data_IF_305612860620
#
_entry.id   IF_305612860620
#
_cell.length_a   1.000
_cell.length_b   1.000
_cell.length_c   1.000
_cell.angle_alpha   90.00
_cell.angle_beta   90.00
_cell.angle_gamma   90.00
#
_symmetry.space_group_name_H-M   'P 1'
#
loop_
_entity.id
_entity.type
_entity.pdbx_description
1 polymer ?
#
# COMPACT_ATOMS: atom_id res chain seq x y z
N UNK A 1 3.87 -13.16 17.98
CA UNK A 1 3.76 -13.00 16.55
C UNK A 1 3.52 -14.07 15.29
N UNK A 2 2.67 -14.42 14.54
CA UNK A 2 2.18 -15.45 13.94
C UNK A 2 3.48 -15.37 12.54
N UNK A 3 3.66 -16.55 12.32
CA UNK A 3 4.54 -16.89 11.04
C UNK A 3 3.65 -16.60 9.81
N UNK A 4 3.84 -16.24 8.71
CA UNK A 4 3.55 -16.16 7.37
C UNK A 4 3.79 -17.47 6.55
N UNK A 5 2.58 -18.10 5.57
CA UNK A 5 2.81 -18.95 4.98
C UNK A 5 2.73 -19.49 3.36
N UNK A 6 3.52 -19.80 3.15
CA UNK A 6 2.86 -19.88 1.79
C UNK A 6 3.38 -21.93 1.06
N UNK A 7 2.45 -21.92 0.01
CA UNK A 7 2.63 -23.16 -0.98
C UNK A 7 3.55 -23.23 -1.58
N UNK A 8 3.88 -23.92 -2.04
CA UNK A 8 4.85 -24.79 -3.27
C UNK A 8 4.57 -23.54 -4.40
N UNK A 9 3.29 -22.96 -4.44
CA UNK A 9 2.60 -21.84 -5.90
C UNK A 9 2.66 -20.70 -5.32
N UNK A 10 3.67 -20.41 -4.44
CA UNK A 10 3.81 -19.07 -3.81
C UNK A 10 2.43 -18.64 -3.26
N UNK A 11 1.10 -19.42 -3.65
CA UNK A 11 0.01 -18.64 -3.00
C UNK A 11 0.14 -18.40 -1.15
N UNK A 12 -0.90 -17.77 -0.59
CA UNK A 12 -0.37 -17.24 0.65
C UNK A 12 -1.67 -18.23 1.29
N UNK A 13 -1.20 -18.72 2.23
CA UNK A 13 -2.07 -19.58 3.25
C UNK A 13 -2.23 -19.02 4.76
N UNK A 14 -2.74 -19.44 5.16
CA UNK A 14 -2.90 -18.88 6.73
C UNK A 14 -1.68 -18.65 7.60
N UNK A 15 -1.41 -18.27 8.29
CA UNK A 15 -0.04 -18.03 9.36
C UNK A 15 -0.57 -18.64 10.38
N UNK A 16 0.84 -19.49 10.88
CA UNK A 16 1.12 -19.85 11.45
C UNK A 16 2.19 -20.01 13.08
N UNK A 17 1.95 -20.65 14.38
CA UNK A 17 2.77 -20.13 15.17
C UNK A 17 3.80 -20.53 15.05
N UNK A 18 4.84 -19.45 16.08
CA UNK A 18 6.20 -19.94 15.24
C UNK A 18 7.01 -21.65 16.21
N UNK A 19 5.94 -21.62 17.32
CA UNK A 19 6.33 -23.45 16.92
C UNK A 19 6.38 -24.29 16.44
N UNK A 20 5.32 -24.16 15.35
CA UNK A 20 4.86 -25.25 14.36
C UNK A 20 5.75 -24.95 13.10
N UNK A 21 5.68 -23.40 13.27
CA UNK A 21 6.93 -23.39 11.73
C UNK A 21 8.58 -24.13 11.83
N UNK A 22 8.80 -23.75 13.24
CA UNK A 22 10.07 -24.48 13.81
C UNK A 22 10.11 -25.88 13.45
N UNK A 23 8.79 -26.57 14.17
CA UNK A 23 9.14 -27.78 13.93
C UNK A 23 8.98 -28.50 12.23
N UNK A 24 7.83 -27.49 11.74
CA UNK A 24 7.84 -28.15 9.94
C UNK A 24 9.83 -27.81 9.38
N UNK A 25 9.99 -26.88 9.78
CA UNK A 25 11.53 -26.75 9.16
C UNK A 25 12.06 -28.13 9.60
N UNK A 26 11.94 -28.09 11.13
CA UNK A 26 12.97 -29.34 11.70
C UNK A 26 12.65 -30.54 10.73
N UNK A 27 11.19 -30.82 10.37
CA UNK A 27 10.71 -32.30 10.00
C UNK A 27 11.05 -32.03 8.53
N UNK A 28 11.62 -31.23 7.87
CA UNK A 28 11.81 -30.98 6.36
C UNK A 28 10.46 -30.57 5.41
N UNK A 29 9.79 -30.49 6.37
CA UNK A 29 8.05 -29.81 5.46
C UNK A 29 8.09 -28.80 4.77
N UNK A 30 8.89 -27.57 5.76
CA UNK A 30 8.78 -26.01 4.85
C UNK A 30 10.28 -25.97 4.96
N UNK A 31 9.89 -24.67 4.29
CA UNK A 31 11.87 -23.86 3.67
C UNK A 31 11.25 -22.40 4.32
N UNK A 32 12.63 -22.15 5.09
CA UNK A 32 11.76 -20.64 6.00
C UNK A 32 13.36 -19.73 4.51
N UNK A 33 12.38 -18.43 4.39
CA UNK A 33 12.83 -17.73 3.61
C UNK A 33 12.07 -15.69 4.33
N UNK A 34 12.85 -15.00 3.96
CA UNK A 34 12.22 -13.55 4.06
C UNK A 34 11.65 -13.08 3.50
N UNK A 35 10.74 -12.31 3.89
CA UNK A 35 9.85 -11.43 3.08
C UNK A 35 9.65 -10.08 3.75
N UNK A 36 10.09 -8.72 3.03
CA UNK A 36 9.70 -7.10 3.96
C UNK A 36 10.15 -7.49 5.72
N UNK A 37 11.51 -7.86 5.47
CA UNK A 37 11.83 -8.19 6.98
C UNK A 37 10.93 -9.24 7.78
N UNK A 38 9.93 -10.10 7.30
CA UNK A 38 9.45 -10.62 8.03
C UNK A 38 9.72 -12.44 7.86
N UNK A 39 10.20 -13.13 8.89
CA UNK A 39 10.20 -14.41 8.96
C UNK A 39 9.21 -15.25 8.18
N UNK A 40 9.41 -15.80 7.10
CA UNK A 40 8.42 -16.67 6.50
C UNK A 40 8.95 -18.29 5.83
N UNK A 41 7.41 -18.97 5.87
CA UNK A 41 7.95 -20.71 5.66
C UNK A 41 7.25 -20.97 3.98
N UNK A 42 8.07 -21.59 3.44
CA UNK A 42 6.75 -22.47 2.18
C UNK A 42 6.82 -23.13 2.59
N UNK A 43 6.01 -24.38 2.51
CA UNK A 43 5.35 -25.89 2.57
C UNK A 43 5.87 -26.33 1.21
N UNK A 44 6.85 -27.49 1.46
CA UNK A 44 7.05 -28.47 0.54
C UNK A 44 6.12 -29.31 -0.24
N UNK A 45 4.85 -29.40 0.60
CA UNK A 45 4.05 -30.45 0.33
C UNK A 45 2.69 -29.59 -0.16
N UNK A 46 1.77 -30.30 -0.52
CA UNK A 46 0.33 -29.64 -1.02
C UNK A 46 -0.65 -29.87 0.65
N UNK A 47 -1.02 -28.63 0.57
CA UNK A 47 -1.80 -28.58 1.38
C UNK A 47 -3.59 -28.37 1.77
N UNK A 48 -4.63 -28.16 1.99
CA UNK A 48 -5.52 -27.85 2.33
C UNK A 48 -5.60 -26.36 2.04
N UNK A 49 -6.74 -25.61 0.92
CA UNK A 49 -6.52 -24.28 0.99
C UNK A 49 -7.69 -23.56 2.12
N UNK A 50 -7.84 -23.81 3.33
CA UNK A 50 -8.66 -23.34 4.41
C UNK A 50 -8.62 -21.89 4.68
N UNK A 51 -9.08 -21.53 4.53
CA UNK A 51 -8.68 -19.62 4.49
C UNK A 51 -9.37 -18.55 5.35
N UNK A 52 -9.22 -18.15 6.69
CA UNK A 52 -10.15 -17.73 7.35
C UNK A 52 -10.17 -16.17 6.80
N UNK A 53 -11.16 -15.18 6.98
CA UNK A 53 -11.37 -13.29 6.46
C UNK A 53 -9.47 -12.66 7.00
N UNK A 54 -9.23 -12.41 6.16
CA UNK A 54 -7.90 -11.91 6.79
C UNK A 54 -8.02 -10.02 5.84
N UNK A 55 -8.12 -9.28 6.69
CA UNK A 55 -8.73 -7.88 6.29
C UNK A 55 -6.91 -6.84 6.88
N UNK A 56 -7.24 -6.02 5.49
CA UNK A 56 -5.49 -5.16 5.29
C UNK A 56 -6.72 -3.56 5.79
N UNK A 57 -5.76 -3.41 7.12
CA UNK A 57 -6.51 -1.90 7.34
C UNK A 57 -5.02 -0.83 6.52
N UNK A 58 -5.85 -0.03 6.59
CA UNK A 58 -4.43 1.14 5.84
C UNK A 58 -4.78 2.72 6.67
N UNK A 59 -3.96 3.18 6.94
CA UNK A 59 -4.13 4.79 7.17
C UNK A 59 -2.98 5.43 6.82
N UNK A 60 -3.35 6.34 5.73
CA UNK A 60 -2.89 7.32 5.50
C UNK A 60 -2.63 8.38 5.67
N UNK A 61 -1.23 8.27 6.19
CA UNK A 61 -0.72 9.78 6.89
C UNK A 61 -0.18 10.58 5.45
N UNK A 62 0.16 12.04 6.29
CA UNK A 62 1.29 12.50 5.65
C UNK A 62 2.38 12.67 5.57
N UNK A 63 2.87 12.28 6.96
CA UNK A 63 4.64 12.11 7.25
C UNK A 63 4.83 10.71 7.01
N UNK A 64 4.01 9.69 8.01
CA UNK A 64 4.02 8.13 8.41
C UNK A 64 2.41 7.63 7.78
N UNK A 65 2.80 6.54 7.17
CA UNK A 65 1.25 5.48 6.84
C UNK A 65 1.42 4.64 7.54
N UNK A 66 0.34 3.80 7.99
CA UNK A 66 0.49 2.49 9.11
C UNK A 66 -0.51 1.91 8.08
N UNK A 67 0.21 0.51 7.86
CA UNK A 67 -0.55 -0.67 7.57
C UNK A 67 -0.57 -1.82 8.49
N UNK A 68 -1.79 -2.58 8.83
CA UNK A 68 -1.89 -3.93 9.50
C UNK A 68 -2.82 -4.61 8.59
N UNK A 69 -2.05 -5.52 9.48
CA UNK A 69 -2.95 -6.66 8.65
C UNK A 69 -3.23 -7.92 9.45
N UNK A 70 -5.14 -8.17 9.74
CA UNK A 70 -5.74 -8.44 11.03
C UNK A 70 -6.92 -9.68 10.38
N UNK A 71 -6.82 -10.81 11.00
CA UNK A 71 -8.43 -11.27 11.29
C UNK A 71 -9.24 -10.63 12.77
N UNK A 72 -10.49 -11.59 12.54
CA UNK A 72 -11.22 -11.44 13.58
C UNK A 72 -10.78 -11.73 15.17
N UNK A 73 -9.51 -13.05 14.96
CA UNK A 73 -9.15 -13.18 16.60
C UNK A 73 -7.60 -12.33 16.41
N UNK A 74 -6.87 -12.18 15.57
CA UNK A 74 -4.94 -11.98 15.86
C UNK A 74 -4.89 -10.92 14.93
N UNK A 75 -4.10 -9.81 15.28
CA UNK A 75 -3.26 -9.21 14.32
C UNK A 75 -2.41 -9.72 14.21
N UNK A 76 -1.69 -10.02 13.00
CA UNK A 76 0.02 -10.61 12.35
C UNK A 76 0.61 -9.74 11.82
N UNK A 77 0.42 -8.32 11.39
CA UNK A 77 1.72 -7.55 11.52
C UNK A 77 0.76 -6.47 11.44
N UNK A 78 1.72 -5.21 12.37
CA UNK A 78 1.70 -3.81 12.02
C UNK A 78 2.89 -3.08 11.18
N UNK A 79 2.45 -2.15 10.06
CA UNK A 79 3.66 -1.75 9.64
C UNK A 79 3.73 0.25 9.42
N UNK A 80 4.55 0.66 10.14
CA UNK A 80 4.75 2.09 9.67
C UNK A 80 6.05 2.02 8.98
N UNK A 81 5.21 2.74 7.90
CA UNK A 81 6.37 3.31 7.08
C UNK A 81 6.69 4.98 6.42
N UNK A 82 7.40 5.29 6.33
CA UNK A 82 7.84 6.96 5.91
C UNK A 82 7.21 7.26 4.89
N UNK A 83 6.68 8.50 4.81
CA UNK A 83 6.10 8.58 3.29
C UNK A 83 7.04 9.12 2.40
N UNK A 84 6.79 8.89 0.83
CA UNK A 84 7.48 9.46 -0.02
C UNK A 84 7.59 11.10 -0.15
N UNK A 85 8.90 11.12 0.19
CA UNK A 85 9.27 12.46 0.16
C UNK A 85 10.40 12.75 -1.01
N UNK A 86 11.11 11.98 -1.09
CA UNK A 86 12.22 12.11 -2.55
C UNK A 86 11.62 13.28 -3.71
N UNK A 87 10.19 12.56 -4.45
CA UNK A 87 9.52 12.87 -5.50
C UNK A 87 9.80 14.32 -5.72
N UNK A 88 9.62 14.81 -5.09
CA UNK A 88 9.66 16.57 -4.76
C UNK A 88 10.99 17.76 -5.14
N UNK A 89 12.29 16.71 -4.78
CA UNK A 89 13.25 16.91 -5.14
C UNK A 89 13.96 16.60 -6.55
N UNK A 90 13.47 14.94 -6.45
CA UNK A 90 13.68 15.34 -8.40
C UNK A 90 12.64 14.99 -9.24
N UNK A 91 11.93 16.16 -9.13
CA UNK A 91 10.93 17.11 -9.82
C UNK A 91 11.71 18.38 -10.18
N UNK A 92 12.09 18.90 -9.18
CA UNK A 92 12.74 20.32 -9.32
C UNK A 92 14.74 20.12 -9.81
N UNK A 93 15.20 18.64 -9.65
CA UNK A 93 16.41 18.64 -10.12
C UNK A 93 16.19 18.27 -11.74
N UNK A 94 14.76 18.04 -12.05
CA UNK A 94 14.39 17.81 -13.85
C UNK A 94 13.75 19.26 -14.07
N UNK A 95 13.15 19.60 -13.27
CA UNK A 95 13.11 20.70 -13.91
C UNK A 95 14.47 22.03 -14.12
N UNK A 96 15.25 22.19 -13.14
CA UNK A 96 16.30 22.41 -13.77
C UNK A 96 17.04 22.10 -14.57
N UNK A 97 17.45 20.85 -14.78
CA UNK A 97 18.47 20.28 -15.71
C UNK A 97 17.21 20.88 -17.06
N UNK A 98 15.95 20.82 -17.50
CA UNK A 98 15.22 21.32 -18.25
C UNK A 98 15.49 23.18 -18.43
N UNK A 99 15.59 23.74 -17.34
CA UNK A 99 15.87 25.10 -17.86
C UNK A 99 17.24 24.92 -18.03
N UNK A 100 18.38 24.79 -17.70
CA UNK A 100 19.94 24.70 -18.14
C UNK A 100 19.92 24.24 -19.80
N UNK A 101 19.18 23.37 -20.20
CA UNK A 101 19.32 22.47 -21.73
C UNK A 101 18.46 23.70 -22.83
N UNK A 102 17.39 24.27 -22.48
CA UNK A 102 16.89 25.43 -22.93
C UNK A 102 17.58 26.78 -23.14
N UNK A 103 18.26 26.85 -21.69
CA UNK A 103 19.08 27.87 -21.94
C UNK A 103 20.41 27.77 -23.25
N UNK A 104 21.01 26.54 -23.30
CA UNK A 104 21.98 26.59 -23.56
C UNK A 104 21.63 26.45 -25.40
N UNK A 105 20.53 26.39 -26.26
CA UNK A 105 20.31 26.69 -27.64
C UNK A 105 19.15 25.60 -28.04
N UNK A 106 18.41 24.83 -27.00
CA UNK A 106 17.27 24.16 -27.69
C UNK A 106 16.23 25.21 -27.99
N UNK A 107 15.75 25.05 -28.85
CA UNK A 107 14.46 26.17 -29.41
C UNK A 107 13.00 25.39 -28.34
N UNK A 108 12.62 26.51 -27.77
CA UNK A 108 11.24 26.24 -27.21
C UNK A 108 10.40 25.68 -27.97
N UNK A 109 9.75 24.43 -27.32
CA UNK A 109 8.68 23.54 -28.45
C UNK A 109 7.37 24.63 -28.24
N UNK A 110 7.30 25.19 -29.07
CA UNK A 110 6.12 26.05 -29.09
C UNK A 110 5.05 24.74 -29.11
N UNK A 111 4.95 23.79 -29.70
CA UNK A 111 3.20 22.83 -29.65
C UNK A 111 3.47 21.72 -28.47
N UNK A 112 2.29 20.79 -27.31
CA UNK A 112 2.49 20.91 -26.31
C UNK A 112 1.61 19.33 -26.70
N UNK A 113 1.47 19.17 -27.90
CA UNK A 113 0.80 18.37 -28.37
C UNK A 113 1.19 16.77 -28.15
N UNK A 114 2.54 16.15 -27.36
CA UNK A 114 3.11 15.06 -26.70
C UNK A 114 2.89 15.37 -25.10
N UNK A 115 2.03 16.22 -24.54
CA UNK A 115 1.82 15.88 -23.42
C UNK A 115 0.39 15.59 -23.12
N UNK A 116 0.44 14.22 -22.23
CA UNK A 116 -0.46 13.62 -21.71
C UNK A 116 -1.39 14.40 -20.93
N UNK A 117 -2.27 14.65 -21.76
CA UNK A 117 -3.91 15.81 -20.63
C UNK A 117 -4.23 14.85 -20.02
N UNK A 118 -4.40 15.68 -18.58
CA UNK A 118 -4.82 14.54 -17.56
C UNK A 118 -3.72 13.95 -16.96
N UNK A 119 -4.42 13.04 -15.52
CA UNK A 119 -3.48 12.05 -14.72
C UNK A 119 -3.04 12.46 -13.40
N UNK A 120 -2.90 11.95 -12.93
CA UNK A 120 -2.33 12.28 -11.29
C UNK A 120 -0.69 12.89 -11.43
N UNK A 121 -0.77 13.84 -10.97
CA UNK A 121 0.85 14.74 -10.60
C UNK A 121 1.72 13.58 -9.83
N UNK A 122 3.25 13.22 -10.55
CA UNK A 122 4.23 12.36 -9.97
C UNK A 122 4.14 12.48 -8.69
N UNK A 123 4.07 13.31 -7.69
CA UNK A 123 4.52 12.96 -6.15
C UNK A 123 3.14 12.32 -5.61
N UNK A 124 1.87 12.84 -6.28
CA UNK A 124 1.01 12.20 -5.84
C UNK A 124 1.04 10.12 -6.14
N UNK A 125 0.88 10.30 -7.52
CA UNK A 125 0.93 8.82 -7.52
C UNK A 125 2.16 7.90 -7.23
N UNK A 126 3.22 8.84 -6.78
CA UNK A 126 4.33 8.05 -6.23
C UNK A 126 3.98 7.56 -4.58
N UNK A 127 3.47 8.81 -3.97
CA UNK A 127 2.63 8.18 -2.59
C UNK A 127 2.21 7.04 -2.44
N UNK A 128 0.55 6.74 -3.49
CA UNK A 128 -0.49 5.93 -3.67
C UNK A 128 0.06 4.78 -3.88
N UNK A 129 1.30 4.73 -5.09
CA UNK A 129 1.80 3.84 -5.34
C UNK A 129 3.03 3.10 -4.23
N UNK A 130 3.61 3.67 -3.74
CA UNK A 130 4.24 2.75 -2.55
C UNK A 130 3.10 2.36 -1.47
N UNK A 131 2.00 2.73 -1.21
CA UNK A 131 1.01 2.41 -0.57
C UNK A 131 0.92 0.62 -1.15
N UNK A 132 0.47 0.74 -2.26
CA UNK A 132 -0.08 -0.47 -3.04
C UNK A 132 1.23 -1.34 -3.35
N UNK A 133 2.60 -0.50 -3.53
CA UNK A 133 3.43 -1.80 -3.13
C UNK A 133 3.32 -2.13 -2.07
N UNK A 134 3.48 -2.10 -0.98
CA UNK A 134 3.32 -2.73 0.39
C UNK A 134 2.34 -3.14 0.49
N UNK A 135 0.77 -3.21 0.10
CA UNK A 135 -0.40 -3.94 0.14
C UNK A 135 0.04 -5.33 -0.91
N UNK A 136 0.48 -4.64 -2.26
CA UNK A 136 0.85 -5.98 -2.82
C UNK A 136 1.54 -6.94 -2.61
N UNK A 137 2.99 -6.19 -1.34
CA UNK A 137 4.23 -7.68 -1.09
C UNK A 137 3.41 -8.13 0.25
N UNK A 138 2.65 -7.76 1.26
CA UNK A 138 1.83 -8.51 2.11
C UNK A 138 0.80 -9.05 1.55
N UNK A 139 -0.14 -8.94 0.17
CA UNK A 139 -0.66 -10.10 -0.40
C UNK A 139 -0.21 -11.78 -0.90
N UNK A 140 1.18 -11.44 -0.91
CA UNK A 140 2.16 -12.67 -1.37
C UNK A 140 2.21 -13.48 -0.31
N UNK A 141 2.28 -13.18 1.30
CA UNK A 141 2.58 -13.76 2.50
C UNK A 141 1.59 -14.31 3.12
N UNK A 142 0.48 -13.11 3.20
CA UNK A 142 -1.28 -13.17 3.96
C UNK A 142 -1.94 -13.15 2.76
N UNK A 143 -3.27 -14.07 3.17
CA UNK A 143 -4.01 -14.40 2.32
C UNK A 143 -5.20 -13.41 2.15
N UNK A 144 -5.06 -12.13 1.90
CA UNK A 144 -5.22 -10.78 2.26
C UNK A 144 -6.76 -10.95 1.57
N UNK A 145 -8.33 -11.27 2.38
CA UNK A 145 -9.56 -10.97 1.20
C UNK A 145 -10.01 -9.52 1.09
N UNK A 146 -9.92 -8.61 2.15
CA UNK A 146 -10.13 -7.51 2.05
C UNK A 146 -10.00 -6.18 2.81
N UNK A 147 -10.32 -5.02 2.93
CA UNK A 147 -8.90 -3.77 2.85
C UNK A 147 -10.31 -3.18 3.52
N UNK A 148 -9.65 -2.14 4.58
CA UNK A 148 -10.54 -1.33 5.29
C UNK A 148 -9.70 0.36 5.31
N UNK A 149 -10.12 1.15 4.22
CA UNK A 149 -9.03 2.43 4.06
C UNK A 149 -9.34 3.31 5.36
N UNK A 150 -9.22 4.04 5.86
CA UNK A 150 -9.61 5.47 7.02
C UNK A 150 -9.52 6.27 5.96
N UNK A 151 -10.90 6.91 5.61
CA UNK A 151 -10.90 7.90 4.52
C UNK A 151 -10.94 9.69 5.16
N UNK A 152 -9.68 10.03 4.26
CA UNK A 152 -9.46 11.67 4.86
C UNK A 152 -10.46 12.68 3.70
N UNK A 153 -11.29 13.32 4.78
CA UNK A 153 -11.87 14.46 4.02
C UNK A 153 -10.94 15.21 3.08
N UNK A 154 -10.57 15.58 1.76
CA UNK A 154 -10.19 16.71 1.11
C UNK A 154 -11.06 17.84 1.49
N UNK A 155 -10.15 19.13 2.28
CA UNK A 155 -11.04 20.12 2.51
C UNK A 155 -9.98 21.22 1.48
N UNK A 156 -11.05 22.26 0.82
CA UNK A 156 -10.90 23.17 0.14
C UNK A 156 -10.51 24.36 0.78
N UNK A 157 -9.82 25.30 0.81
CA UNK A 157 -9.83 26.64 1.79
C UNK A 157 -11.10 27.49 1.21
N UNK A 158 -11.88 28.32 1.80
CA UNK A 158 -12.73 28.67 1.96
C UNK A 158 -12.13 29.71 0.91
N UNK A 159 -13.54 30.17 0.06
CA UNK A 159 -13.43 31.15 -1.21
C UNK A 159 -12.40 31.10 -2.35
N UNK A 160 -11.85 29.61 -2.62
CA UNK A 160 -11.15 29.17 -3.71
C UNK A 160 -12.14 28.45 -4.42
N UNK A 161 -12.44 28.92 -5.98
CA UNK A 161 -12.98 27.93 -7.00
C UNK A 161 -12.50 26.34 -7.00
N UNK A 162 -11.82 25.69 -5.91
CA UNK A 162 -11.49 24.79 -6.45
C UNK A 162 -12.79 23.70 -6.49
N UNK A 163 -13.09 23.31 -7.09
CA UNK A 163 -13.95 21.42 -6.71
C UNK A 163 -12.96 21.29 -5.92
N UNK A 164 -13.77 20.20 -5.37
CA UNK A 164 -13.13 18.96 -4.65
C UNK A 164 -12.62 18.03 -5.33
N UNK A 165 -13.41 17.70 -6.21
CA UNK A 165 -13.16 16.85 -7.34
C UNK A 165 -11.42 16.97 -7.97
N UNK A 166 -11.08 18.35 -7.80
CA UNK A 166 -10.07 18.18 -8.61
C UNK A 166 -8.57 18.16 -7.94
N UNK A 167 -8.95 18.13 -6.26
CA UNK A 167 -7.47 17.99 -5.68
C UNK A 167 -7.14 17.49 -6.26
N UNK A 168 -5.62 17.42 -6.07
CA UNK A 168 -4.50 15.80 -5.68
C UNK A 168 -4.72 14.85 -5.21
N UNK A 169 -5.42 15.20 -4.18
CA UNK A 169 -5.34 14.51 -2.84
C UNK A 169 -6.72 13.60 -3.26
N UNK A 170 -7.72 14.59 -3.73
CA UNK A 170 -8.71 13.55 -3.89
C UNK A 170 -8.84 12.76 -5.06
N UNK A 171 -8.35 13.17 -6.23
CA UNK A 171 -8.38 12.19 -7.25
C UNK A 171 -7.21 10.99 -6.84
N UNK A 172 -5.69 11.18 -6.22
CA UNK A 172 -5.20 10.06 -5.75
C UNK A 172 -5.58 9.54 -5.00
N UNK A 173 -6.44 9.43 -3.68
CA UNK A 173 -7.51 8.98 -3.40
C UNK A 173 -8.69 7.90 -4.17
N UNK A 174 -8.85 8.59 -5.28
CA UNK A 174 -10.38 7.59 -5.61
C UNK A 174 -9.06 7.13 -6.80
N UNK A 175 -7.81 6.71 -7.17
CA UNK A 175 -7.03 6.33 -7.64
C UNK A 175 -6.36 4.97 -7.10
N UNK A 176 -6.88 5.10 -5.80
CA UNK A 176 -5.70 3.82 -4.83
C UNK A 176 -7.10 2.91 -4.32
N UNK A 177 -8.43 3.64 -4.42
CA UNK A 177 -9.85 3.15 -4.28
C UNK A 177 -10.08 1.96 -5.71
N UNK A 178 -9.69 2.32 -6.48
CA UNK A 178 -10.22 2.15 -7.99
C UNK A 178 -9.16 0.66 -7.93
N UNK A 179 -7.60 0.73 -7.80
CA UNK A 179 -6.49 -0.27 -7.38
C UNK A 179 -6.94 -1.33 -6.65
N UNK A 180 -7.29 -0.58 -5.19
CA UNK A 180 -7.55 -1.77 -4.26
C UNK A 180 -8.82 -2.46 -4.67
N UNK A 181 -9.85 -2.43 -4.67
CA UNK A 181 -11.36 -2.88 -5.53
C UNK A 181 -10.98 -3.93 -6.43
N UNK A 182 -9.92 -3.69 -7.06
CA UNK A 182 -9.40 -4.59 -8.25
C UNK A 182 -9.00 -5.75 -7.19
N UNK A 183 -8.02 -5.85 -6.13
CA UNK A 183 -7.87 -6.57 -5.24
C UNK A 183 -8.81 -7.83 -4.43
N UNK A 184 -9.29 -6.79 -4.24
CA UNK A 184 -10.75 -7.38 -3.08
C UNK A 184 -11.80 -6.93 -2.90
N UNK A 185 -12.54 -6.68 -1.78
CA UNK A 185 -13.44 -5.91 -1.12
C UNK A 185 -12.89 -4.96 -0.18
N UNK A 186 -13.41 -3.57 -0.75
CA UNK A 186 -13.02 -2.38 -0.47
C UNK A 186 -13.88 -1.64 0.85
N UNK A 187 -13.38 -1.12 1.83
CA UNK A 187 -14.42 -0.54 2.79
C UNK A 187 -13.68 0.93 3.67
N UNK A 188 -14.40 1.74 3.08
CA UNK A 188 -14.11 3.13 3.85
C UNK A 188 -14.32 3.23 4.97
N UNK A 189 -13.64 3.85 6.45
CA UNK A 189 -14.14 4.45 7.43
C UNK A 189 -13.49 5.91 7.92
N UNK A 190 -14.40 6.47 8.69
CA UNK A 190 -13.97 7.73 8.99
C UNK A 190 -13.13 7.74 10.43
N UNK A 191 -12.29 8.57 10.46
CA UNK A 191 -11.34 8.77 11.52
C UNK A 191 -11.26 8.67 12.72
N UNK A 192 -13.10 9.05 12.73
CA UNK A 192 -13.94 9.37 14.30
C UNK A 192 -14.24 7.74 14.36
N UNK A 193 -14.37 7.17 13.75
CA UNK A 193 -15.11 5.37 14.06
C UNK A 193 -13.68 4.35 14.28
N UNK A 194 -11.98 5.07 13.75
CA UNK A 194 -11.18 4.19 13.77
C UNK A 194 -10.50 4.46 14.89
N UNK A 195 -11.11 5.65 15.51
CA UNK A 195 -10.73 6.16 17.14
C UNK A 195 -11.53 5.52 17.68
N UNK A 196 -12.96 5.34 17.83
CA UNK A 196 -13.63 4.88 18.96
C UNK A 196 -13.37 3.07 18.65
N UNK A 197 -13.27 2.51 17.87
CA UNK A 197 -12.49 1.18 17.82
C UNK A 197 -11.17 0.79 18.93
N UNK A 198 -10.01 1.94 18.55
CA UNK A 198 -8.97 1.92 19.30
C UNK A 198 -9.26 2.27 20.91
N UNK A 199 -10.06 3.38 20.97
CA UNK A 199 -10.53 3.49 22.64
C UNK A 199 -11.47 2.02 22.86
N UNK A 200 -12.29 1.21 22.66
CA UNK A 200 -13.32 0.27 22.52
C UNK A 200 -11.99 -1.34 23.13
N UNK A 201 -10.66 -0.97 22.87
CA UNK A 201 -10.03 -2.03 22.93
C UNK A 201 -8.95 -2.49 24.16
#
# INVERSE_FOLDING_TARGET
MQVPVIDQNRNALMPTSPARAAQWIKSKKATPFWNLGLFCVRLNQPTGNIKQDISCGVDSGSKREAVCVKSSKHTYVNILADAVTWVKEAVEQKRNARRTRRNRTTPCRKNKYNRTRGGLPPSTKARWNSKLRIINKLRKIYPINSYVVEDIAASTKKGKKWNVTFSPLQCGKEYFYMELEKLGKLTTKQGYETKEMRDKL
#
